data_IF_866781247688
#
_entry.id   IF_866781247688
#
_cell.length_a   1.000
_cell.length_b   1.000
_cell.length_c   1.000
_cell.angle_alpha   90.00
_cell.angle_beta   90.00
_cell.angle_gamma   90.00
#
_symmetry.space_group_name_H-M   'P 1'
#
loop_
_entity.id
_entity.type
_entity.pdbx_description
1 polymer ?
#
# COMPACT_ATOMS: atom_id res chain seq x y z
N UNK A 1 17.87 20.22 31.82
CA UNK A 1 18.38 19.89 30.61
C UNK A 1 18.49 18.38 29.94
N UNK A 2 18.87 17.24 30.43
CA UNK A 2 19.19 16.35 29.96
C UNK A 2 17.86 15.18 29.56
N UNK A 3 16.80 15.43 30.42
CA UNK A 3 15.88 14.87 29.93
C UNK A 3 14.94 15.20 29.05
N UNK A 4 14.73 16.61 28.90
CA UNK A 4 13.87 16.95 27.07
C UNK A 4 14.86 16.44 26.39
N UNK A 5 16.42 16.51 26.47
CA UNK A 5 17.27 16.20 24.94
C UNK A 5 16.67 14.90 24.63
N UNK A 6 16.12 13.60 25.63
CA UNK A 6 15.96 12.32 25.36
C UNK A 6 14.67 12.12 24.99
N UNK A 7 13.62 13.10 25.78
CA UNK A 7 12.07 13.36 25.31
C UNK A 7 12.33 14.01 23.93
N UNK A 8 12.94 14.84 23.15
CA UNK A 8 13.14 15.40 21.82
C UNK A 8 13.51 13.82 21.04
N UNK A 9 14.86 13.42 21.48
CA UNK A 9 15.54 12.35 20.64
C UNK A 9 14.13 11.48 20.24
N UNK A 10 13.66 11.03 21.08
CA UNK A 10 12.57 9.94 20.71
C UNK A 10 11.68 10.15 19.72
N UNK A 11 11.12 11.69 20.12
CA UNK A 11 10.52 12.28 19.12
C UNK A 11 11.34 12.36 17.86
N UNK A 12 12.33 12.58 17.61
CA UNK A 12 13.18 13.08 16.20
C UNK A 12 12.82 12.19 15.13
N UNK A 13 12.61 10.97 15.44
CA UNK A 13 12.19 9.94 14.54
C UNK A 13 11.34 9.46 13.62
N UNK A 14 11.27 10.54 12.47
CA UNK A 14 10.16 9.91 11.56
C UNK A 14 11.27 8.64 10.98
N UNK A 15 12.45 8.66 11.58
CA UNK A 15 13.55 7.75 11.07
C UNK A 15 13.05 6.29 10.73
N UNK A 16 12.74 6.06 9.34
CA UNK A 16 13.15 4.99 8.65
C UNK A 16 11.43 3.75 8.81
N UNK A 17 11.39 3.21 7.75
CA UNK A 17 10.63 1.98 7.68
C UNK A 17 11.42 1.17 9.13
N UNK A 18 10.65 -0.51 9.11
CA UNK A 18 11.69 -1.43 9.39
C UNK A 18 13.36 -1.52 9.20
N UNK A 19 13.91 -1.30 10.50
CA UNK A 19 15.59 -1.49 10.56
C UNK A 19 16.30 -0.26 10.20
N UNK A 20 16.06 1.05 10.11
CA UNK A 20 17.16 1.84 9.54
C UNK A 20 16.88 2.12 8.33
N UNK A 21 15.78 1.82 7.53
CA UNK A 21 15.77 1.72 6.13
C UNK A 21 15.00 3.12 5.76
N UNK A 22 15.58 3.72 4.31
CA UNK A 22 14.42 4.52 3.85
C UNK A 22 13.15 4.37 3.42
N UNK A 23 12.10 5.03 4.13
CA UNK A 23 10.86 4.73 3.65
C UNK A 23 10.30 4.44 1.66
N UNK A 24 10.87 5.17 1.43
CA UNK A 24 10.90 5.40 -0.28
C UNK A 24 11.57 3.81 -0.45
N UNK A 25 12.20 2.92 -0.02
CA UNK A 25 13.07 1.86 -0.09
C UNK A 25 12.07 0.66 0.41
N UNK A 26 11.66 0.95 1.54
CA UNK A 26 10.23 0.21 2.10
C UNK A 26 9.29 -0.05 1.19
N UNK A 27 9.03 1.05 0.67
CA UNK A 27 7.85 0.92 0.34
C UNK A 27 7.76 0.25 -1.40
N UNK A 28 9.40 0.84 -1.79
CA UNK A 28 9.27 -0.28 -3.10
C UNK A 28 9.29 -1.67 -2.66
N UNK A 29 10.22 -2.33 -1.54
CA UNK A 29 9.89 -3.31 -1.47
C UNK A 29 8.88 -4.45 -1.51
N UNK A 30 7.82 -3.73 -0.17
CA UNK A 30 6.55 -4.07 -0.71
C UNK A 30 5.89 -3.52 -1.73
N UNK A 31 5.87 -2.80 -2.53
CA UNK A 31 5.40 -2.75 -3.98
C UNK A 31 5.99 -3.81 -4.99
N UNK A 32 7.06 -4.41 -4.84
CA UNK A 32 7.57 -5.46 -5.67
C UNK A 32 7.51 -6.69 -5.03
N UNK A 33 7.48 -6.86 -4.05
CA UNK A 33 7.03 -8.10 -3.65
C UNK A 33 5.14 -8.37 -3.70
N UNK A 34 4.23 -7.05 -3.66
CA UNK A 34 3.14 -7.22 -4.23
C UNK A 34 2.70 -7.92 -5.75
N UNK A 35 3.52 -7.21 -6.54
CA UNK A 35 4.01 -7.53 -7.71
C UNK A 35 4.81 -8.53 -7.88
N UNK A 36 5.11 -9.31 -7.12
CA UNK A 36 5.36 -10.66 -7.62
C UNK A 36 4.73 -11.95 -7.22
N UNK A 37 4.05 -11.47 -6.41
CA UNK A 37 3.02 -12.55 -5.74
C UNK A 37 1.76 -12.82 -6.62
N UNK A 38 1.26 -11.04 -7.06
CA UNK A 38 0.51 -11.14 -8.33
C UNK A 38 0.70 -11.56 -9.18
N UNK A 39 2.07 -11.80 -9.81
CA UNK A 39 2.94 -12.58 -10.79
C UNK A 39 2.43 -14.13 -10.87
N UNK A 40 2.87 -14.73 -9.76
CA UNK A 40 2.90 -15.72 -8.89
C UNK A 40 1.52 -16.15 -9.31
N UNK A 41 0.39 -16.05 -8.51
CA UNK A 41 -1.08 -15.88 -8.62
C UNK A 41 -1.90 -15.90 -10.01
N UNK A 42 -1.27 -14.84 -10.51
CA UNK A 42 -1.95 -14.50 -12.07
C UNK A 42 -1.36 -16.31 -12.68
N UNK A 43 -0.05 -16.78 -12.89
CA UNK A 43 0.19 -17.76 -13.66
C UNK A 43 -0.26 -19.28 -12.81
N UNK A 44 -1.21 -19.60 -11.58
CA UNK A 44 -1.29 -20.45 -11.32
C UNK A 44 -2.75 -20.65 -11.20
N UNK A 45 -3.52 -19.58 -10.93
CA UNK A 45 -4.58 -19.05 -10.79
C UNK A 45 -5.50 -19.54 -12.22
N UNK A 46 -5.55 -19.85 -13.21
CA UNK A 46 -6.33 -19.91 -14.46
C UNK A 46 -6.20 -21.47 -14.58
N UNK A 47 -5.07 -22.06 -13.99
CA UNK A 47 -5.33 -23.38 -13.94
C UNK A 47 -5.99 -24.25 -13.16
N UNK A 48 -5.49 -23.75 -11.78
CA UNK A 48 -6.47 -23.99 -10.50
C UNK A 48 -8.07 -23.74 -10.55
N UNK A 49 -8.28 -22.50 -11.00
CA UNK A 49 -9.71 -22.43 -10.88
C UNK A 49 -10.26 -23.38 -12.13
N UNK A 50 -9.78 -23.78 -13.41
CA UNK A 50 -9.71 -24.15 -14.01
C UNK A 50 -10.42 -26.25 -13.94
N UNK A 51 -9.49 -26.51 -12.83
CA UNK A 51 -9.07 -27.88 -12.39
C UNK A 51 -10.41 -27.89 -11.34
N UNK A 52 -10.49 -27.32 -10.59
CA UNK A 52 -11.32 -27.19 -9.53
C UNK A 52 -13.16 -26.95 -9.46
N UNK A 53 -12.89 -25.86 -10.33
CA UNK A 53 -14.33 -25.04 -10.87
C UNK A 53 -14.87 -25.02 -12.19
N UNK A 54 -14.04 -25.43 -13.10
CA UNK A 54 -14.75 -25.26 -14.45
C UNK A 54 -14.81 -23.81 -14.95
N UNK A 55 -14.36 -22.95 -14.02
CA UNK A 55 -14.14 -21.52 -14.76
C UNK A 55 -13.55 -20.78 -14.23
N UNK A 56 -12.65 -20.17 -15.28
CA UNK A 56 -11.79 -18.71 -15.39
C UNK A 56 -12.05 -17.75 -14.69
N UNK A 57 -11.78 -16.49 -13.97
CA UNK A 57 -11.87 -15.76 -13.79
C UNK A 57 -11.99 -14.65 -14.95
N UNK A 58 -12.84 -13.23 -15.18
CA UNK A 58 -13.52 -12.95 -16.48
C UNK A 58 -11.82 -11.85 -16.18
N UNK A 59 -11.43 -11.74 -17.96
CA UNK A 59 -10.17 -10.90 -18.22
C UNK A 59 -10.51 -9.62 -18.00
N UNK A 60 -11.79 -8.88 -17.84
CA UNK A 60 -11.55 -7.43 -17.43
C UNK A 60 -11.40 -7.44 -15.72
N UNK A 61 -11.77 -8.09 -15.58
CA UNK A 61 -11.41 -7.93 -13.71
C UNK A 61 -9.79 -8.32 -13.78
N UNK A 62 -9.17 -9.35 -14.59
CA UNK A 62 -7.78 -9.38 -14.03
C UNK A 62 -6.95 -8.25 -14.89
N UNK A 63 -7.36 -7.90 -15.60
CA UNK A 63 -7.05 -6.57 -16.31
C UNK A 63 -7.09 -4.95 -15.45
N UNK A 64 -8.09 -4.89 -14.78
CA UNK A 64 -8.53 -4.23 -13.33
C UNK A 64 -7.30 -4.84 -12.26
N UNK A 65 -7.29 -5.76 -11.94
CA UNK A 65 -6.01 -6.45 -10.63
C UNK A 65 -4.71 -6.27 -11.15
N UNK A 66 -4.40 -5.99 -12.44
CA UNK A 66 -3.28 -5.62 -12.96
C UNK A 66 -3.22 -4.10 -12.61
N UNK A 67 -3.56 -3.30 -13.20
CA UNK A 67 -4.07 -1.94 -13.37
C UNK A 67 -3.60 -1.25 -11.88
N UNK A 68 -4.55 -1.79 -10.77
CA UNK A 68 -4.26 -1.52 -9.20
C UNK A 68 -2.85 -1.82 -8.78
N UNK A 69 -2.19 -3.16 -9.66
CA UNK A 69 -1.20 -3.19 -8.97
C UNK A 69 0.26 -2.43 -9.25
N UNK A 70 -0.18 -1.96 -10.63
CA UNK A 70 1.38 -1.37 -11.09
C UNK A 70 0.93 0.16 -10.30
N UNK A 71 -0.40 0.59 -10.41
CA UNK A 71 -0.56 1.81 -9.89
C UNK A 71 -0.40 2.20 -8.57
N UNK A 72 0.31 1.09 -7.81
CA UNK A 72 1.02 1.17 -6.16
C UNK A 72 2.40 2.14 -6.66
N UNK A 73 3.06 1.53 -7.66
CA UNK A 73 3.98 2.29 -8.08
C UNK A 73 4.51 3.47 -8.34
N UNK A 74 2.61 3.93 -8.83
CA UNK A 74 2.82 5.67 -8.37
C UNK A 74 3.57 6.63 -7.60
N UNK A 75 3.86 6.05 -5.84
CA UNK A 75 4.35 6.51 -4.96
C UNK A 75 5.80 6.88 -5.40
N UNK A 76 6.74 6.18 -6.43
CA UNK A 76 7.68 7.21 -7.32
C UNK A 76 7.89 8.50 -7.53
N UNK A 77 6.71 8.68 -8.11
CA UNK A 77 6.80 10.66 -8.56
C UNK A 77 6.77 11.54 -7.21
N UNK A 78 8.00 11.55 -7.41
CA UNK A 78 8.36 13.21 -6.24
C UNK A 78 7.26 14.23 -6.08
N UNK A 79 5.79 13.80 -5.78
CA UNK A 79 4.58 14.57 -5.46
C UNK A 79 3.93 13.92 -4.16
N UNK A 80 3.52 15.13 -3.26
CA UNK A 80 2.73 15.13 -2.39
C UNK A 80 0.99 14.88 -2.59
N UNK A 81 0.87 15.05 -3.96
CA UNK A 81 -0.89 15.11 -4.30
C UNK A 81 -0.53 13.34 -4.70
N UNK A 82 0.32 13.05 -5.59
CA UNK A 82 0.20 11.57 -6.08
C UNK A 82 0.41 10.65 -4.70
N UNK A 83 1.23 10.92 -3.85
CA UNK A 83 0.77 10.46 -2.20
C UNK A 83 -0.77 10.03 -1.83
N UNK A 84 -1.45 11.08 -1.89
CA UNK A 84 -2.41 11.03 -1.13
C UNK A 84 -3.69 10.02 -1.96
N UNK A 85 -3.17 9.85 -4.15
CA UNK A 85 -3.70 8.94 -4.80
C UNK A 85 -3.06 7.73 -4.92
N UNK A 86 -2.25 7.78 -4.68
CA UNK A 86 -1.81 6.19 -3.63
C UNK A 86 -2.33 5.45 -2.41
N UNK A 87 -2.26 6.57 -1.55
CA UNK A 87 -3.39 5.52 -0.59
C UNK A 87 -4.64 5.53 -0.68
N UNK A 88 -5.52 6.48 -1.57
CA UNK A 88 -6.76 5.96 -2.30
C UNK A 88 -6.30 5.19 -2.95
N UNK A 89 -5.39 4.86 -4.07
CA UNK A 89 -5.72 3.40 -4.75
C UNK A 89 -5.42 2.41 -4.34
N UNK A 90 -4.51 2.39 -3.00
CA UNK A 90 -4.29 1.56 -1.76
C UNK A 90 -5.24 0.60 -1.10
N UNK A 91 -6.62 1.60 -0.51
CA UNK A 91 -7.79 1.40 -0.51
C UNK A 91 -8.29 0.53 -1.07
N UNK A 92 -8.47 1.21 -2.53
CA UNK A 92 -9.91 0.82 -3.47
C UNK A 92 -8.94 -0.88 -3.95
N UNK A 93 -7.59 -0.83 -3.97
CA UNK A 93 -6.92 -2.16 -4.33
C UNK A 93 -7.53 -3.22 -3.14
N UNK A 94 -7.60 -2.61 -1.73
CA UNK A 94 -7.34 -3.71 -0.63
C UNK A 94 -9.24 -4.47 -0.70
N UNK A 95 -10.04 -2.75 -1.14
CA UNK A 95 -11.25 -3.65 -1.36
C UNK A 95 -11.73 -4.76 -2.76
N UNK A 96 -11.05 -4.17 -3.88
CA UNK A 96 -11.40 -4.93 -4.80
C UNK A 96 -11.07 -6.28 -4.98
N UNK A 97 -9.46 -6.72 -4.02
CA UNK A 97 -9.19 -7.60 -3.91
C UNK A 97 -9.52 -8.76 -2.96
N UNK A 98 -10.32 -8.34 -1.89
CA UNK A 98 -10.83 -8.39 -0.52
C UNK A 98 -12.13 -9.03 -1.06
N UNK A 99 -12.76 -8.49 -2.03
CA UNK A 99 -13.98 -9.02 -2.67
C UNK A 99 -13.97 -10.35 -3.83
N UNK A 100 -12.73 -10.09 -4.52
CA UNK A 100 -12.43 -11.08 -4.96
C UNK A 100 -11.90 -12.71 -4.72
N UNK A 101 -11.39 -12.16 -3.13
CA UNK A 101 -10.96 -13.18 -2.77
C UNK A 101 -12.33 -14.30 -1.48
N UNK A 102 -12.86 -12.93 -1.26
CA UNK A 102 -14.41 -13.74 -0.73
C UNK A 102 -15.30 -14.17 -1.55
N UNK A 103 -15.19 -13.87 -2.83
CA UNK A 103 -16.10 -14.32 -4.01
C UNK A 103 -15.85 -15.79 -4.50
N UNK A 104 -14.33 -15.70 -4.65
CA UNK A 104 -13.55 -16.89 -4.89
C UNK A 104 -14.27 -18.47 -3.69
N UNK A 105 -14.02 -17.69 -2.62
CA UNK A 105 -13.90 -18.47 -1.28
C UNK A 105 -15.50 -19.30 -0.95
N UNK A 106 -16.22 -18.00 -1.40
CA UNK A 106 -18.09 -18.02 -1.02
C UNK A 106 -18.02 -19.56 -2.37
N UNK A 107 -17.84 -18.81 -3.71
CA UNK A 107 -17.66 -20.24 -4.64
C UNK A 107 -17.37 -21.25 -4.61
N UNK A 108 -15.77 -21.16 -4.41
CA UNK A 108 -15.39 -22.72 -3.76
C UNK A 108 -16.14 -23.67 -2.59
N UNK A 109 -16.60 -22.84 -1.95
CA UNK A 109 -17.59 -23.50 -0.47
C UNK A 109 -18.54 -24.13 -1.35
N UNK A 110 -19.78 -23.19 -2.01
CA UNK A 110 -21.10 -23.65 -2.71
C UNK A 110 -20.94 -24.75 -3.33
N UNK A 111 -19.77 -25.10 -4.45
CA UNK A 111 -19.35 -26.33 -5.15
C UNK A 111 -19.37 -27.30 -4.42
N UNK A 112 -18.40 -27.23 -3.05
CA UNK A 112 -17.95 -27.88 -2.37
C UNK A 112 -18.98 -28.59 -0.81
N UNK A 113 -19.76 -27.80 -1.49
CA UNK A 113 -21.73 -28.43 -0.85
C UNK A 113 -22.09 -29.59 -1.44
N UNK A 114 -22.18 -28.83 -3.06
CA UNK A 114 -23.18 -29.52 -4.39
C UNK A 114 -22.54 -30.74 -4.35
N UNK A 115 -20.80 -31.09 -4.14
CA UNK A 115 -20.51 -32.11 -4.88
C UNK A 115 -19.73 -32.95 -3.47
N UNK A 116 -20.02 -32.67 -1.93
CA UNK A 116 -19.97 -33.42 -0.93
C UNK A 116 -20.50 -35.02 -0.78
N UNK A 117 -21.42 -34.52 -1.41
CA UNK A 117 -22.23 -36.09 -1.76
C UNK A 117 -21.71 -36.90 -2.52
N UNK A 118 -20.91 -36.82 -3.59
CA UNK A 118 -19.80 -37.55 -4.30
C UNK A 118 -18.75 -38.16 -4.15
N UNK A 119 -18.34 -36.54 -3.58
CA UNK A 119 -16.83 -36.35 -2.49
C UNK A 119 -16.81 -37.76 -1.62
N UNK A 120 -17.40 -37.58 -0.97
CA UNK A 120 -17.53 -39.11 0.22
C UNK A 120 -17.56 -39.99 -0.28
N UNK A 121 -17.78 -40.40 -1.54
CA UNK A 121 -17.36 -41.79 -2.19
C UNK A 121 -16.04 -41.84 -2.62
N UNK A 122 -15.30 -40.87 -2.48
CA UNK A 122 -14.02 -40.80 -3.72
C UNK A 122 -13.57 -40.64 -2.49
N UNK A 123 -12.49 -41.04 -1.55
CA UNK A 123 -11.77 -41.01 -0.72
C UNK A 123 -10.26 -39.82 -1.08
N UNK A 124 -10.35 -38.63 -0.50
CA UNK A 124 -9.05 -37.64 -0.58
C UNK A 124 -9.03 -37.19 -2.09
N UNK A 125 -9.25 -36.05 -2.32
CA UNK A 125 -8.67 -35.19 -3.41
C UNK A 125 -7.83 -33.95 -2.82
N UNK A 126 -6.37 -34.57 -3.75
CA UNK A 126 -5.33 -33.46 -3.59
C UNK A 126 -5.69 -32.41 -4.28
N UNK A 127 -6.67 -32.38 -5.04
CA UNK A 127 -6.96 -30.21 -5.41
C UNK A 127 -7.25 -29.54 -4.67
N UNK A 128 -7.50 -29.86 -3.21
CA UNK A 128 -8.17 -28.65 -1.72
C UNK A 128 -6.81 -28.04 -1.87
N UNK A 129 -5.33 -28.67 -1.76
CA UNK A 129 -4.50 -28.20 -1.76
C UNK A 129 -4.04 -27.04 -2.30
N UNK A 130 -4.33 -27.33 -3.62
CA UNK A 130 -3.59 -26.24 -4.56
C UNK A 130 -4.52 -25.15 -4.33
N UNK A 131 -5.94 -25.41 -4.07
CA UNK A 131 -6.81 -23.92 -3.92
C UNK A 131 -6.46 -23.17 -2.74
N UNK A 132 -6.20 -23.83 -1.43
CA UNK A 132 -5.43 -23.60 -0.18
C UNK A 132 -4.18 -22.49 -0.56
N UNK A 133 -3.25 -23.23 -1.05
CA UNK A 133 -1.78 -22.35 -2.00
C UNK A 133 -2.33 -21.02 -2.56
N UNK A 134 -3.53 -21.30 -3.56
CA UNK A 134 -3.55 -19.88 -4.24
C UNK A 134 -4.32 -18.65 -3.56
N UNK A 135 -4.87 -19.45 -2.39
CA UNK A 135 -5.59 -17.93 -1.30
C UNK A 135 -4.78 -17.68 -0.04
N UNK A 136 -3.68 -18.65 0.11
CA UNK A 136 -2.62 -18.01 1.06
C UNK A 136 -1.90 -17.05 0.15
N UNK A 137 -1.68 -17.35 -0.91
CA UNK A 137 -1.10 -16.19 -2.23
C UNK A 137 -1.50 -14.85 -1.94
N UNK A 138 -2.98 -15.18 -2.70
CA UNK A 138 -3.61 -13.94 -2.54
C UNK A 138 -3.68 -13.36 -0.80
N UNK A 139 -4.05 -13.88 0.02
CA UNK A 139 -4.04 -13.40 0.82
C UNK A 139 -3.03 -12.91 1.81
N UNK A 140 -1.82 -13.25 1.53
CA UNK A 140 -0.77 -12.84 2.06
C UNK A 140 -0.31 -11.46 1.35
N UNK A 141 -0.36 -11.31 0.03
CA UNK A 141 -0.61 -10.36 -1.12
C UNK A 141 -1.36 -9.06 -0.28
N UNK A 142 -2.71 -9.03 0.44
CA UNK A 142 -3.55 -8.35 0.77
C UNK A 142 -2.95 -7.54 2.16
N UNK A 143 -2.30 -8.59 2.41
CA UNK A 143 -1.92 -8.45 4.23
C UNK A 143 -0.66 -7.24 3.90
N UNK A 144 0.81 -7.50 2.83
CA UNK A 144 1.54 -6.54 2.27
C UNK A 144 1.13 -5.19 1.81
N UNK A 145 -0.41 -5.11 1.84
CA UNK A 145 -0.83 -3.84 1.37
C UNK A 145 -1.25 -2.42 2.69
N UNK A 146 -1.18 -3.63 4.22
CA UNK A 146 -1.54 -2.68 5.28
C UNK A 146 0.06 -1.73 5.44
N UNK A 147 1.01 -2.88 5.43
CA UNK A 147 2.52 -1.80 5.79
C UNK A 147 2.69 -1.07 4.39
N UNK A 148 2.10 -1.43 3.52
CA UNK A 148 2.26 -0.05 2.76
C UNK A 148 1.58 0.86 2.55
N UNK A 149 0.42 0.70 3.14
CA UNK A 149 -0.45 2.18 2.94
C UNK A 149 0.43 2.99 4.50
N UNK A 150 0.44 2.48 5.36
CA UNK A 150 1.06 3.10 6.64
C UNK A 150 3.02 3.75 5.90
N UNK A 151 3.45 3.16 5.30
CA UNK A 151 4.71 3.88 4.39
C UNK A 151 4.18 4.94 3.72
N UNK A 152 3.12 4.59 3.07
CA UNK A 152 2.65 5.53 2.09
C UNK A 152 2.18 6.97 2.79
N UNK A 153 1.56 6.64 4.05
CA UNK A 153 1.75 8.26 4.76
C UNK A 153 2.64 8.69 5.39
N UNK A 154 3.54 8.17 6.04
CA UNK A 154 4.92 8.54 6.54
C UNK A 154 5.75 8.95 5.36
N UNK A 155 5.62 8.96 4.23
CA UNK A 155 6.37 9.01 3.06
C UNK A 155 5.89 10.56 2.92
N UNK A 156 4.68 10.69 2.40
CA UNK A 156 3.19 12.11 2.56
C UNK A 156 4.20 12.80 3.36
N UNK A 157 4.16 12.49 4.77
CA UNK A 157 4.33 13.45 5.83
C UNK A 157 6.03 13.92 5.63
N UNK A 158 6.78 13.47 5.45
CA UNK A 158 7.63 13.82 4.79
C UNK A 158 8.17 14.45 3.64
N UNK A 159 7.05 14.18 2.47
CA UNK A 159 6.99 15.13 1.65
C UNK A 159 6.49 16.19 1.55
N UNK A 160 5.71 16.39 2.60
CA UNK A 160 5.12 17.73 2.71
C UNK A 160 5.91 18.49 3.76
N UNK A 161 6.90 17.49 4.42
CA UNK A 161 8.10 18.47 5.04
C UNK A 161 9.59 18.96 4.55
N UNK A 162 9.24 18.42 2.96
CA UNK A 162 10.29 18.80 2.09
C UNK A 162 11.44 18.04 2.06
N UNK A 163 11.02 16.80 2.49
CA UNK A 163 11.79 15.72 2.55
C UNK A 163 11.87 14.75 1.11
N UNK A 164 12.40 13.67 0.46
CA UNK A 164 12.29 12.72 -0.52
C UNK A 164 11.45 11.89 -0.69
N UNK A 165 11.92 11.34 1.05
CA UNK A 165 11.98 9.42 1.22
C UNK A 165 13.23 8.96 1.09
N UNK A 166 14.14 9.00 0.06
CA UNK A 166 15.20 8.34 0.03
C UNK A 166 16.45 7.92 1.04
N UNK A 167 16.43 9.24 1.70
CA UNK A 167 17.38 9.26 2.73
C UNK A 167 16.74 9.36 3.99
N UNK A 168 17.26 9.29 5.15
CA UNK A 168 17.26 9.04 6.26
C UNK A 168 17.40 10.08 6.77
N UNK A 169 16.55 11.11 7.22
CA UNK A 169 16.41 12.27 7.27
C UNK A 169 15.47 12.81 8.49
N UNK A 170 16.39 13.28 9.88
CA UNK A 170 15.67 13.54 11.27
C UNK A 170 14.67 14.02 11.11
N UNK A 171 13.25 14.19 11.50
CA UNK A 171 12.45 15.57 11.58
C UNK A 171 12.57 16.44 11.96
N UNK A 172 14.08 16.79 12.72
CA UNK A 172 14.08 17.96 13.35
C UNK A 172 15.02 18.67 12.28
N UNK A 173 15.78 17.70 11.78
CA UNK A 173 16.19 18.75 9.96
C UNK A 173 15.19 19.29 9.16
N UNK A 174 14.09 18.61 9.03
CA UNK A 174 13.13 18.34 8.12
C UNK A 174 12.06 19.79 8.06
N UNK A 175 11.83 19.73 9.63
CA UNK A 175 11.11 21.40 10.13
C UNK A 175 12.29 22.42 10.02
N UNK A 176 13.61 22.21 10.44
CA UNK A 176 14.75 23.57 10.48
C UNK A 176 14.93 24.16 8.70
N UNK A 177 14.36 23.19 7.78
CA UNK A 177 14.47 24.04 6.40
C UNK A 177 13.60 24.66 6.09
N UNK A 178 12.09 24.49 6.88
CA UNK A 178 10.96 25.12 6.76
C UNK A 178 10.85 26.22 6.96
N UNK A 179 11.34 26.30 8.47
CA UNK A 179 11.44 27.56 9.25
C UNK A 179 11.85 29.09 8.18
N UNK A 180 12.60 28.85 7.51
CA UNK A 180 12.98 29.98 6.35
C UNK A 180 11.74 30.50 5.54
N UNK A 181 11.02 29.20 4.88
CA UNK A 181 10.15 29.46 4.36
C UNK A 181 9.01 29.88 4.47
N UNK A 182 8.35 29.49 6.13
CA UNK A 182 7.47 30.10 6.49
C UNK A 182 7.73 31.55 7.56
N UNK A 183 9.11 31.76 7.60
CA UNK A 183 9.10 33.28 7.94
C UNK A 183 8.92 34.10 6.40
N UNK A 184 9.47 33.84 5.58
CA UNK A 184 9.11 34.19 4.38
C UNK A 184 7.80 35.05 3.66
N UNK A 185 7.01 33.44 3.66
CA UNK A 185 5.39 33.76 3.99
C UNK A 185 4.68 34.60 4.61
N UNK A 186 4.90 34.73 5.69
CA UNK A 186 4.89 35.61 7.01
C UNK A 186 5.33 36.91 7.12
N UNK A 187 6.44 37.21 5.99
CA UNK A 187 6.74 38.56 5.73
C UNK A 187 5.64 39.45 4.38
N UNK A 188 5.73 38.19 3.51
CA UNK A 188 5.14 38.55 2.60
C UNK A 188 3.80 38.96 3.18
N UNK A 189 2.70 37.96 3.88
CA UNK A 189 1.38 38.14 4.52
C UNK A 189 1.34 40.09 5.12
N UNK A 190 2.84 39.78 6.22
CA UNK A 190 2.60 41.13 6.67
C UNK A 190 2.79 42.24 5.58
N UNK A 191 3.64 42.35 4.71
CA UNK A 191 3.82 43.38 4.01
C UNK A 191 2.18 43.47 3.07
N UNK A 192 1.78 42.51 2.63
CA UNK A 192 0.28 42.53 2.00
C UNK A 192 -0.85 43.50 3.01
N UNK A 193 -0.93 42.99 4.09
CA UNK A 193 -1.50 44.01 5.01
C UNK A 193 -0.98 45.35 5.45
N UNK A 194 0.31 45.34 5.57
CA UNK A 194 0.58 46.86 5.68
C UNK A 194 0.03 47.64 4.20
N UNK A 195 0.26 47.10 3.12
CA UNK A 195 -0.22 47.69 1.98
C UNK A 195 -1.99 47.92 1.94
N UNK A 196 -2.78 46.83 2.04
CA UNK A 196 -3.82 47.27 1.86
C UNK A 196 -4.38 48.09 3.59
N UNK A 197 -3.77 48.28 4.07
CA UNK A 197 -4.25 49.01 5.88
C UNK A 197 -3.52 51.11 4.67
N UNK A 198 -2.91 50.92 4.34
CA UNK A 198 -2.04 52.41 3.37
C UNK A 198 -3.19 53.15 2.37
N UNK A 199 -3.81 51.87 1.95
CA UNK A 199 -5.21 52.34 1.16
C UNK A 199 -6.69 52.26 1.85
N UNK A 200 -6.36 52.34 2.78
CA UNK A 200 -7.63 52.86 3.86
C UNK A 200 -7.28 53.97 4.31
#
# INVERSE_FOLDING_TARGET
MNEQFWIYKERSSVRSGIAKIPIAVSLLGCAILIFLLYGISFMIERRILMDLIGVDLPDIIKILCFFSTVSLFAFLINSTAVLCLVFISSVVYFVTHSLIVSGLVQYYAKCREYAMPLLNMLYYTPRDEMFVILMVLMVSRLLLIIPFGYYSLVLYTIRKAGGTGWTTIPAFQLEMNKIPKEIEDLERRREYIKRRVEIL
#
